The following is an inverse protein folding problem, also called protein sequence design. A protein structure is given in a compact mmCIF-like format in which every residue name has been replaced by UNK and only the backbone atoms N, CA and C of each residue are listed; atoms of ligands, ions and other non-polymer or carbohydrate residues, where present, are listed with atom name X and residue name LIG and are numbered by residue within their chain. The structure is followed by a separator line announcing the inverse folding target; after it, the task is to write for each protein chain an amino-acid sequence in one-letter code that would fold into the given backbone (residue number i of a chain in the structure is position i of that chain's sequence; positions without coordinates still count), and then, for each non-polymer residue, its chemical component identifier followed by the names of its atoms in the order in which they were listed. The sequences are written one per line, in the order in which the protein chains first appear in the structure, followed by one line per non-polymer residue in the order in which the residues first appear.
data_IF_414475289761
#
_entry.id   IF_414475289761
#
_cell.length_a   1.000
_cell.length_b   1.000
_cell.length_c   1.000
_cell.angle_alpha   90.00
_cell.angle_beta   90.00
_cell.angle_gamma   90.00
#
_symmetry.space_group_name_H-M   'P 1'
#
loop_
_entity.id
_entity.type
_entity.pdbx_description
1 polymer ?
#
# COMPACT_ATOMS: atom_id res chain seq x y z
N UNK A 1 -7.47 3.91 -25.14
CA UNK A 1 -9.02 3.66 -25.31
C UNK A 1 -9.58 4.78 -25.74
N UNK A 2 -10.75 4.93 -26.49
CA UNK A 2 -11.31 6.41 -26.80
C UNK A 2 -12.86 6.18 -26.18
N UNK A 3 -12.86 7.13 -25.69
CA UNK A 3 -14.13 7.32 -24.76
C UNK A 3 -14.30 8.43 -23.48
N UNK A 4 -15.49 8.97 -23.55
CA UNK A 4 -15.68 9.50 -22.42
C UNK A 4 -15.50 9.00 -21.16
N UNK A 5 -15.09 9.77 -20.55
CA UNK A 5 -14.34 9.63 -18.84
C UNK A 5 -14.75 10.39 -17.42
N UNK A 6 -15.01 9.51 -16.46
CA UNK A 6 -15.43 10.12 -15.37
C UNK A 6 -13.57 9.78 -14.58
N UNK A 7 -13.03 11.30 -14.28
CA UNK A 7 -11.97 10.84 -14.22
C UNK A 7 -11.26 11.18 -12.36
N UNK A 8 -10.59 11.19 -11.68
CA UNK A 8 -9.74 11.73 -10.33
C UNK A 8 -8.52 11.70 -10.46
N UNK A 9 -8.02 13.18 -9.89
CA UNK A 9 -6.28 13.41 -9.58
C UNK A 9 -6.57 12.29 -8.12
N UNK A 10 -4.98 12.31 -7.90
CA UNK A 10 -4.43 11.88 -6.52
C UNK A 10 -3.66 10.74 -6.21
N UNK A 11 -2.87 10.98 -5.29
CA UNK A 11 -1.70 9.76 -4.89
C UNK A 11 -1.92 8.22 -4.66
N UNK A 12 -3.16 8.24 -4.20
CA UNK A 12 -4.34 7.41 -3.89
C UNK A 12 -2.96 5.92 -3.09
N UNK A 13 -2.11 6.46 -2.64
CA UNK A 13 -1.49 5.07 -2.09
C UNK A 13 -1.95 4.46 -1.07
N UNK A 14 -2.00 3.48 -0.96
CA UNK A 14 -2.42 2.02 -0.22
C UNK A 14 -4.09 1.56 -0.75
N UNK A 15 -4.91 2.72 -1.31
CA UNK A 15 -5.80 2.53 -2.00
C UNK A 15 -6.51 2.10 -0.64
N UNK A 16 -6.96 2.84 0.22
CA UNK A 16 -7.68 2.32 1.47
C UNK A 16 -9.36 2.45 0.85
N UNK A 17 -10.00 2.47 2.00
CA UNK A 17 -11.80 2.36 2.23
C UNK A 17 -11.79 3.63 1.45
N UNK A 18 -11.64 4.94 1.97
CA UNK A 18 -11.71 5.66 1.27
C UNK A 18 -11.55 6.38 0.49
N UNK A 19 -10.27 5.57 -0.49
CA UNK A 19 -10.01 5.73 -2.06
C UNK A 19 -10.82 4.85 -2.70
N UNK A 20 -11.38 3.61 -1.93
CA UNK A 20 -12.08 2.91 -2.98
C UNK A 20 -13.53 3.40 -2.81
N UNK A 21 -14.41 3.99 -1.86
CA UNK A 21 -15.10 4.68 -1.82
C UNK A 21 -15.35 5.62 -2.69
N UNK A 22 -14.47 6.81 -2.77
CA UNK A 22 -14.64 7.44 -4.36
C UNK A 22 -14.89 6.73 -5.47
N UNK A 23 -13.80 5.83 -5.82
CA UNK A 23 -13.81 4.87 -6.91
C UNK A 23 -15.28 4.58 -7.05
N UNK A 24 -15.88 3.82 -5.67
CA UNK A 24 -17.36 3.33 -5.80
C UNK A 24 -18.46 4.15 -6.46
N UNK A 25 -18.42 5.49 -6.07
CA UNK A 25 -18.79 6.76 -6.50
C UNK A 25 -19.02 6.55 -8.09
N UNK A 26 -17.67 6.97 -8.65
CA UNK A 26 -17.47 7.40 -9.63
C UNK A 26 -17.65 6.34 -10.53
N UNK A 27 -17.67 4.78 -10.20
CA UNK A 27 -18.14 3.45 -11.52
C UNK A 27 -19.78 3.64 -11.19
N UNK A 28 -20.40 4.47 -10.38
CA UNK A 28 -22.14 4.17 -10.30
C UNK A 28 -22.01 5.35 -11.10
N UNK A 29 -21.39 6.65 -11.34
CA UNK A 29 -22.08 7.36 -13.07
C UNK A 29 -21.26 7.06 -13.92
N UNK A 30 -20.22 6.47 -13.91
CA UNK A 30 -19.80 5.72 -15.37
C UNK A 30 -20.86 4.46 -15.88
N UNK A 31 -20.96 3.88 -14.46
CA UNK A 31 -21.92 2.80 -15.24
C UNK A 31 -23.58 3.65 -16.05
N UNK A 32 -23.82 4.75 -15.17
CA UNK A 32 -25.53 5.32 -15.69
C UNK A 32 -24.75 5.90 -16.87
N UNK A 33 -23.82 6.19 -17.39
CA UNK A 33 -23.71 7.36 -17.99
C UNK A 33 -22.65 6.62 -19.64
N UNK A 34 -22.24 5.33 -19.13
CA UNK A 34 -21.61 4.57 -20.36
C UNK A 34 -19.95 5.25 -20.51
N UNK A 35 -19.50 5.07 -19.57
CA UNK A 35 -18.05 6.04 -19.36
C UNK A 35 -16.99 5.17 -18.60
N UNK A 36 -15.76 5.31 -19.13
CA UNK A 36 -14.46 5.20 -18.47
C UNK A 36 -14.29 5.76 -16.63
N UNK A 37 -14.32 4.84 -15.79
CA UNK A 37 -13.22 5.36 -14.31
C UNK A 37 -11.70 5.44 -15.04
N UNK A 38 -11.16 6.61 -14.99
CA UNK A 38 -9.59 6.98 -15.10
C UNK A 38 -9.28 7.22 -13.87
N UNK A 39 -8.21 7.32 -12.85
CA UNK A 39 -7.55 7.68 -11.86
C UNK A 39 -6.14 8.06 -12.23
N UNK A 40 -5.72 9.38 -12.25
CA UNK A 40 -4.43 9.53 -12.43
C UNK A 40 -3.63 9.94 -11.42
N UNK A 41 -2.72 9.66 -11.25
CA UNK A 41 -1.31 9.26 -9.97
C UNK A 41 -0.57 9.81 -10.71
N UNK A 42 0.44 9.71 -9.06
CA UNK A 42 1.82 9.91 -9.89
C UNK A 42 2.78 9.09 -9.25
N UNK A 43 4.37 8.89 -10.18
CA UNK A 43 5.25 8.51 -9.65
C UNK A 43 6.50 9.19 -9.95
N UNK A 44 7.57 9.30 -9.25
CA UNK A 44 7.34 9.07 -7.78
C UNK A 44 6.46 10.26 -7.19
N UNK A 45 6.23 9.42 -5.89
CA UNK A 45 5.34 9.77 -5.08
C UNK A 45 6.05 11.15 -4.50
N UNK A 46 4.70 12.23 -4.58
CA UNK A 46 5.33 14.03 -4.57
C UNK A 46 5.52 14.26 -3.39
N UNK A 47 5.75 13.89 -2.18
CA UNK A 47 6.33 13.77 -0.75
C UNK A 47 7.96 13.19 -1.32
N UNK A 48 8.04 12.30 -1.58
CA UNK A 48 9.29 12.12 -2.03
C UNK A 48 10.50 12.78 -2.87
N UNK A 49 9.62 12.97 -3.73
CA UNK A 49 10.33 14.34 -5.03
C UNK A 49 10.75 15.80 -3.94
N UNK A 50 9.25 16.19 -3.49
CA UNK A 50 9.42 17.25 -2.41
C UNK A 50 9.81 17.01 -1.20
N UNK A 51 10.71 16.00 -0.74
CA UNK A 51 10.98 16.21 0.66
C UNK A 51 11.69 16.86 0.79
N UNK A 52 12.13 17.92 2.06
CA UNK A 52 12.65 19.14 2.57
C UNK A 52 14.05 18.08 3.62
N UNK A 53 15.30 18.26 3.19
CA UNK A 53 16.52 17.85 3.49
C UNK A 53 16.08 17.90 5.41
N UNK A 54 17.02 17.40 5.78
CA UNK A 54 16.48 16.15 7.17
C UNK A 54 14.82 15.81 7.74
N UNK A 55 14.14 16.03 6.86
CA UNK A 55 13.27 14.93 7.24
C UNK A 55 13.42 13.21 6.89
N UNK A 56 12.25 12.25 7.64
CA UNK A 56 12.45 11.37 7.07
C UNK A 56 11.78 10.98 5.90
N UNK A 57 12.56 10.56 5.09
CA UNK A 57 11.33 10.24 3.16
C UNK A 57 10.11 9.79 3.97
N UNK A 58 9.33 9.76 2.85
CA UNK A 58 7.51 9.30 2.73
C UNK A 58 8.00 7.74 2.78
N UNK A 59 7.10 6.97 3.72
CA UNK A 59 7.59 5.29 3.58
C UNK A 59 6.06 5.50 3.07
N UNK A 60 6.17 4.68 1.60
CA UNK A 60 4.84 4.04 0.72
C UNK A 60 4.14 2.62 1.27
N UNK A 61 2.59 3.15 1.41
CA UNK A 61 1.93 1.85 1.32
C UNK A 61 1.70 1.48 0.45
N UNK A 62 1.83 1.61 -1.05
CA UNK A 62 1.78 0.55 -2.14
C UNK A 62 2.66 0.93 -3.52
N UNK A 63 3.89 0.57 -3.79
CA UNK A 63 4.50 1.04 -5.03
C UNK A 63 3.25 1.46 -5.87
N UNK A 64 3.94 1.99 -7.15
CA UNK A 64 3.26 2.01 -8.48
C UNK A 64 2.78 0.98 -8.92
N UNK A 65 3.23 -0.38 -9.03
CA UNK A 65 2.55 -1.70 -9.62
C UNK A 65 1.96 -2.09 -8.54
N UNK A 66 2.13 -1.55 -7.46
CA UNK A 66 0.90 -2.23 -6.64
C UNK A 66 -0.53 -1.92 -6.68
N UNK A 67 0.26 -0.17 -6.60
CA UNK A 67 -1.05 0.47 -6.85
C UNK A 67 -1.85 0.55 -8.31
N UNK A 68 -1.38 0.43 -8.99
CA UNK A 68 -2.15 0.17 -10.70
C UNK A 68 -3.24 -1.23 -10.13
N UNK A 69 -2.71 -2.27 -9.74
CA UNK A 69 -3.43 -3.81 -9.73
C UNK A 69 -4.24 -3.10 -8.81
N UNK A 70 -4.19 -3.24 -7.40
CA UNK A 70 -5.21 -2.35 -6.64
C UNK A 70 -6.42 -1.45 -6.82
N UNK A 71 -6.32 -0.86 -8.04
CA UNK A 71 -6.88 0.69 -8.55
C UNK A 71 -7.75 -0.63 -9.46
N UNK A 72 -6.90 -0.92 -10.35
CA UNK A 72 -7.51 -1.90 -11.31
C UNK A 72 -8.74 -2.94 -10.76
N UNK A 73 -8.06 -3.69 -9.39
CA UNK A 73 -9.06 -4.65 -8.90
C UNK A 73 -10.54 -3.64 -8.10
N UNK A 74 -10.63 -2.58 -7.73
CA UNK A 74 -11.49 -1.54 -7.26
C UNK A 74 -12.96 -0.97 -8.65
N UNK A 75 -12.64 -1.39 -9.28
CA UNK A 75 -12.79 -0.87 -10.34
C UNK A 75 -12.57 0.05 -11.32
N UNK A 76 -11.44 0.52 -11.57
CA UNK A 76 -10.93 1.63 -12.44
C UNK A 76 -10.43 1.03 -13.63
N UNK A 77 -10.81 1.60 -14.74
CA UNK A 77 -10.95 0.66 -15.95
C UNK A 77 -9.39 1.53 -16.64
N UNK A 78 -9.01 2.59 -16.37
CA UNK A 78 -7.48 3.09 -16.19
C UNK A 78 -6.91 3.98 -15.31
N UNK A 79 -5.44 3.27 -15.41
CA UNK A 79 -4.71 4.40 -14.22
C UNK A 79 -3.74 5.28 -15.32
N UNK A 80 -4.03 6.64 -15.18
CA UNK A 80 -2.69 7.49 -15.85
C UNK A 80 -1.26 7.60 -14.33
N UNK A 81 -0.20 7.61 -14.95
CA UNK A 81 0.32 7.29 -14.35
C UNK A 81 1.55 9.14 -15.05
N UNK A 82 1.71 9.58 -13.89
CA UNK A 82 2.22 11.25 -14.11
C UNK A 82 3.98 11.27 -13.76
N UNK A 83 5.04 11.27 -14.73
CA UNK A 83 5.94 11.20 -13.54
C UNK A 83 6.30 12.54 -12.99
N UNK A 84 6.10 12.70 -11.80
CA UNK A 84 6.41 13.70 -11.23
C UNK A 84 7.73 14.23 -10.70
N UNK A 85 8.15 14.79 -11.32
CA UNK A 85 9.30 15.83 -11.00
C UNK A 85 9.51 17.44 -10.36
N UNK A 86 10.72 17.60 -10.31
CA UNK A 86 10.48 19.06 -9.67
C UNK A 86 10.04 20.08 -10.79
N UNK A 87 10.47 19.66 -11.97
CA UNK A 87 9.62 20.78 -12.85
C UNK A 87 8.14 20.79 -13.18
N UNK A 88 7.51 19.28 -13.30
CA UNK A 88 6.27 18.99 -13.20
C UNK A 88 5.37 19.96 -11.66
N UNK A 89 6.32 19.74 -10.75
CA UNK A 89 5.46 20.41 -9.72
C UNK A 89 5.59 21.98 -9.63
N UNK A 90 6.22 23.00 -10.44
CA UNK A 90 5.79 24.18 -11.52
C UNK A 90 4.88 24.34 -11.73
N UNK A 91 4.21 23.45 -12.46
CA UNK A 91 2.88 23.65 -13.49
C UNK A 91 1.77 23.61 -12.57
N UNK A 92 1.50 25.09 -13.01
CA UNK A 92 0.04 25.55 -12.62
C UNK A 92 -1.18 24.67 -12.64
N UNK A 93 -1.99 24.75 -11.83
CA UNK A 93 -3.32 23.82 -11.75
C UNK A 93 -3.96 23.98 -12.89
N UNK A 94 -4.08 25.33 -13.56
CA UNK A 94 -5.17 25.50 -14.80
C UNK A 94 -4.69 24.86 -15.93
N UNK A 95 -2.98 24.70 -16.08
CA UNK A 95 -2.05 24.34 -17.54
C UNK A 95 -2.46 22.74 -16.72
N UNK A 96 -2.32 22.27 -16.08
CA UNK A 96 -1.97 20.97 -15.65
C UNK A 96 -3.35 20.13 -15.91
N UNK A 97 -5.14 21.05 -15.80
CA UNK A 97 -6.11 20.36 -16.16
C UNK A 97 -6.93 20.58 -17.34
N UNK A 98 -5.83 21.88 -18.15
CA UNK A 98 -6.18 21.75 -19.80
C UNK A 98 -5.42 20.94 -20.40
N UNK A 99 -3.93 20.21 -19.71
CA UNK A 99 -3.08 19.44 -20.40
C UNK A 99 -4.30 17.67 -20.01
N UNK A 100 -4.75 17.68 -19.12
CA UNK A 100 -5.46 16.10 -18.87
C UNK A 100 -7.03 16.72 -19.69
N UNK A 101 -7.74 17.52 -19.88
CA UNK A 101 -8.79 17.80 -20.75
C UNK A 101 -8.47 17.34 -22.16
N UNK A 102 -7.31 17.96 -22.69
CA UNK A 102 -6.80 17.54 -23.63
C UNK A 102 -6.18 16.45 -24.02
N UNK A 103 -6.10 15.36 -23.47
CA UNK A 103 -5.64 14.45 -23.46
C UNK A 103 -6.58 12.85 -23.42
N UNK A 104 -7.74 13.29 -22.54
CA UNK A 104 -8.36 11.94 -22.00
C UNK A 104 -9.91 12.93 -22.20
N UNK A 105 -10.97 12.17 -22.60
CA UNK A 105 -12.02 13.03 -22.83
C UNK A 105 -13.04 12.79 -21.74
N UNK A 106 -12.78 13.94 -20.94
CA UNK A 106 -13.39 14.30 -19.37
C UNK A 106 -14.82 14.70 -19.81
N UNK A 107 -15.33 13.63 -19.11
CA UNK A 107 -17.00 14.29 -19.04
C UNK A 107 -17.60 14.09 -17.66
N UNK A 108 -16.75 14.23 -16.27
CA UNK A 108 -16.94 14.31 -14.90
C UNK A 108 -15.42 14.23 -14.24
N UNK A 109 -15.46 15.07 -13.77
CA UNK A 109 -13.82 15.34 -12.50
C UNK A 109 -14.44 15.81 -11.10
N UNK A 110 -14.04 14.11 -10.46
CA UNK A 110 -14.30 13.87 -9.08
C UNK A 110 -13.30 14.60 -8.33
N UNK A 111 -13.45 15.24 -7.67
CA UNK A 111 -12.86 16.13 -6.54
C UNK A 111 -13.34 15.52 -5.03
N UNK A 112 -12.04 15.27 -4.24
CA UNK A 112 -12.31 15.20 -2.78
C UNK A 112 -12.33 16.07 -1.83
N UNK A 113 -12.86 16.11 -0.62
CA UNK A 113 -12.68 17.33 -0.17
C UNK A 113 -11.96 18.40 0.64
N UNK A 114 -10.96 17.68 0.85
CA UNK A 114 -9.70 18.53 1.26
C UNK A 114 -8.46 18.20 -0.21
N UNK A 115 -9.14 18.21 -1.08
CA UNK A 115 -8.70 18.00 -2.29
C UNK A 115 -7.85 19.15 -3.16
N UNK A 116 -6.67 19.51 -3.05
CA UNK A 116 -5.51 20.85 -3.71
C UNK A 116 -4.60 20.27 -4.23
N UNK A 117 -4.31 20.69 -5.43
CA UNK A 117 -3.50 19.85 -6.73
C UNK A 117 -2.54 21.48 -7.36
N UNK A 118 -1.81 20.90 -8.18
CA UNK A 118 -1.04 21.97 -8.73
C UNK A 118 0.36 22.85 -7.92
N UNK A 119 0.60 24.32 -8.73
CA UNK A 119 1.88 24.85 -8.04
C UNK A 119 0.99 25.47 -6.71
N UNK A 120 1.75 25.63 -5.67
CA UNK A 120 1.09 26.09 -4.38
C UNK A 120 0.34 25.63 -3.92
N UNK A 121 -0.85 24.66 -4.48
CA UNK A 121 -2.15 24.22 -3.95
C UNK A 121 -3.16 25.37 -4.77
N UNK A 122 -2.94 25.98 -5.76
CA UNK A 122 -3.79 26.43 -5.75
C UNK A 122 -4.92 25.78 -7.06
N UNK A 123 -4.82 24.99 -7.43
CA UNK A 123 -6.08 24.06 -7.64
C UNK A 123 -7.09 23.51 -6.70
N UNK A 124 -7.91 24.13 -6.51
CA UNK A 124 -9.56 24.09 -5.97
C UNK A 124 -11.00 23.74 -7.08
N UNK A 125 -11.79 23.71 -5.77
CA UNK A 125 -13.01 23.19 -6.44
C UNK A 125 -13.74 24.78 -7.54
N UNK A 126 -13.32 25.77 -6.93
CA UNK A 126 -13.69 26.69 -7.53
C UNK A 126 -12.83 26.60 -9.23
N UNK A 127 -11.84 26.82 -9.31
CA UNK A 127 -10.78 26.75 -10.34
C UNK A 127 -11.25 25.61 -11.32
N UNK A 128 -11.85 24.37 -10.88
CA UNK A 128 -12.35 23.06 -11.40
C UNK A 128 -13.37 23.42 -12.16
N UNK A 129 -14.58 24.17 -11.32
CA UNK A 129 -15.74 24.52 -11.59
C UNK A 129 -16.01 25.53 -12.85
N UNK A 130 -14.93 26.67 -12.95
CA UNK A 130 -14.98 27.86 -13.96
C UNK A 130 -14.05 26.59 -15.49
N UNK A 131 -12.97 25.73 -15.06
CA UNK A 131 -12.46 25.06 -16.30
C UNK A 131 -13.39 24.25 -16.81
N UNK A 132 -14.39 23.73 -16.29
CA UNK A 132 -15.51 22.63 -16.44
C UNK A 132 -16.73 23.54 -17.55
N UNK A 133 -16.77 24.94 -17.06
CA UNK A 133 -18.20 25.36 -17.82
C UNK A 133 -17.01 25.66 -19.01
N UNK A 134 -15.84 25.86 -19.31
CA UNK A 134 -15.37 26.70 -20.13
C UNK A 134 -14.62 25.12 -21.12
N UNK A 135 -14.56 24.49 -20.44
CA UNK A 135 -13.94 23.17 -21.66
C UNK A 135 -14.75 21.76 -21.50
N UNK A 136 -16.32 21.95 -21.16
CA UNK A 136 -17.47 21.44 -21.02
C UNK A 136 -17.22 19.88 -20.40
N UNK A 137 -16.59 19.97 -19.31
CA UNK A 137 -16.91 18.74 -18.33
C UNK A 137 -17.20 19.33 -16.86
N UNK A 138 -18.17 18.62 -16.32
CA UNK A 138 -18.98 18.24 -14.85
C UNK A 138 -17.98 17.88 -13.45
N UNK A 139 -17.95 18.87 -12.87
CA UNK A 139 -17.41 18.65 -11.56
C UNK A 139 -18.38 18.31 -10.22
N UNK A 140 -17.97 17.32 -9.44
CA UNK A 140 -18.18 16.43 -8.89
C UNK A 140 -17.52 16.41 -7.47
N UNK A 141 -17.97 16.68 -6.29
CA UNK A 141 -17.53 17.00 -4.63
C UNK A 141 -17.80 16.02 -4.15
N UNK A 142 -16.88 14.92 -3.78
CA UNK A 142 -17.05 14.07 -2.80
C UNK A 142 -16.71 14.40 -1.41
N UNK A 143 -18.34 13.95 -0.53
CA UNK A 143 -18.08 14.26 0.77
C UNK A 143 -16.73 13.55 1.32
N UNK A 144 -16.14 13.61 2.39
CA UNK A 144 -15.72 12.97 3.28
C UNK A 144 -16.70 11.33 3.07
N UNK A 145 -15.54 10.09 3.17
CA UNK A 145 -16.19 8.86 3.65
C UNK A 145 -15.58 8.13 4.38
N UNK A 146 -16.92 8.18 5.51
CA UNK A 146 -16.43 7.57 7.06
C UNK A 146 -16.60 5.84 6.74
N UNK A 147 -15.82 5.11 7.26
CA UNK A 147 -15.80 3.99 7.63
C UNK A 147 -15.82 3.53 8.83
N UNK A 148 -16.86 3.28 9.48
CA UNK A 148 -16.84 2.93 10.97
C UNK A 148 -16.86 3.75 11.78
N UNK A 149 -17.26 5.27 11.47
CA UNK A 149 -17.65 6.12 12.28
C UNK A 149 -16.03 6.90 12.54
N UNK A 150 -14.71 6.52 11.30
CA UNK A 150 -13.89 7.37 11.43
C UNK A 150 -13.19 7.75 9.45
N UNK A 151 -13.03 8.60 9.93
CA UNK A 151 -12.04 9.36 8.49
C UNK A 151 -10.92 8.05 8.15
N UNK A 152 -10.93 7.26 7.01
CA UNK A 152 -9.75 6.79 6.92
C UNK A 152 -8.78 7.45 6.05
N UNK A 153 -7.65 7.53 6.33
CA UNK A 153 -6.34 8.19 5.76
C UNK A 153 -5.28 7.76 5.22
N UNK A 154 -4.36 8.02 4.42
CA UNK A 154 -2.80 6.79 4.16
C UNK A 154 -2.02 7.46 5.24
N UNK A 155 -2.09 8.89 6.56
CA UNK A 155 -1.25 9.18 7.48
C UNK A 155 -1.89 8.20 8.28
N UNK A 156 -2.84 7.69 8.35
CA UNK A 156 -3.34 6.75 9.96
C UNK A 156 -2.70 5.56 10.02
N UNK A 157 -3.24 5.30 8.03
CA UNK A 157 -2.67 3.27 8.06
C UNK A 157 -1.11 3.72 8.33
N UNK A 158 0.04 4.57 7.54
CA UNK A 158 0.96 4.55 8.53
C UNK A 158 1.19 4.44 9.31
N UNK A 159 0.95 5.64 10.60
CA UNK A 159 0.53 4.96 12.01
C UNK A 159 0.92 3.95 12.39
N UNK A 160 -0.51 3.38 12.21
CA UNK A 160 -1.03 2.29 12.30
C UNK A 160 0.30 0.87 12.28
N UNK A 161 0.75 0.79 11.24
CA UNK A 161 2.14 0.21 10.38
C UNK A 161 2.79 0.46 11.47
N UNK A 162 3.58 1.65 11.52
CA UNK A 162 4.87 2.17 12.41
C UNK A 162 4.55 1.57 13.55
N UNK A 163 3.70 1.57 14.21
CA UNK A 163 3.41 1.13 15.80
C UNK A 163 3.38 -0.44 15.72
N UNK A 164 2.88 -1.38 14.11
CA UNK A 164 2.64 -2.30 14.62
C UNK A 164 1.73 -3.16 14.57
N UNK A 165 0.32 -2.36 14.80
CA UNK A 165 -0.70 -2.29 14.13
C UNK A 165 -1.53 -2.80 13.08
N UNK A 166 -1.04 -3.94 12.53
CA UNK A 166 -1.19 -4.26 11.25
C UNK A 166 -2.82 -4.78 11.24
N UNK A 167 -3.63 -5.54 12.08
CA UNK A 167 -4.81 -5.22 12.18
C UNK A 167 -5.72 -4.14 12.01
N UNK A 168 -5.71 -2.84 12.37
CA UNK A 168 -5.93 -1.86 12.57
C UNK A 168 -5.97 -1.15 10.92
N UNK A 169 -4.35 -0.85 10.44
CA UNK A 169 -3.89 -0.98 8.90
C UNK A 169 -4.87 -2.10 7.90
N UNK A 170 -5.17 -3.23 8.12
CA UNK A 170 -6.35 -3.96 7.79
C UNK A 170 -7.78 -3.36 7.59
N UNK A 171 -7.74 -2.68 8.55
CA UNK A 171 -9.25 -2.48 8.77
C UNK A 171 -9.49 -1.98 7.52
N UNK A 172 -8.37 -0.04 8.08
CA UNK A 172 -8.60 0.83 7.31
C UNK A 172 -8.24 0.89 5.86
N UNK A 173 -7.55 -0.41 4.91
CA UNK A 173 -7.33 -0.99 4.05
C UNK A 173 -8.19 -1.55 3.15
N UNK A 174 -9.14 -2.05 4.14
CA UNK A 174 -10.03 -3.15 3.71
C UNK A 174 -9.51 -4.76 3.12
N UNK A 175 -7.90 -4.80 3.47
CA UNK A 175 -7.25 -6.21 3.27
C UNK A 175 -6.25 -6.07 3.85
N UNK A 176 -5.95 -7.10 4.19
CA UNK A 176 -4.26 -7.40 4.86
C UNK A 176 -3.24 -6.22 4.44
N UNK A 177 -2.60 -5.63 4.79
CA UNK A 177 -1.17 -4.54 4.37
C UNK A 177 0.00 -5.75 3.83
N UNK A 178 0.30 -5.24 2.45
CA UNK A 178 1.07 -6.66 2.02
C UNK A 178 2.62 -5.82 1.29
N UNK A 179 3.67 -6.44 1.46
CA UNK A 179 4.94 -5.89 1.15
C UNK A 179 5.50 -6.95 0.12
N UNK A 180 5.51 -6.59 -1.00
CA UNK A 180 6.28 -7.41 -1.73
C UNK A 180 7.63 -6.92 -2.08
N UNK A 181 8.71 -8.31 -1.90
CA UNK A 181 9.67 -8.02 -1.50
C UNK A 181 10.56 -9.41 -2.78
N UNK A 182 11.84 -9.64 -2.42
CA UNK A 182 12.52 -11.04 -3.47
C UNK A 182 13.39 -11.52 -2.20
N UNK A 183 12.95 -12.90 -2.28
CA UNK A 183 13.60 -13.76 -1.19
C UNK A 183 14.87 -14.28 -1.83
N UNK A 184 16.05 -13.68 -0.85
CA UNK A 184 17.68 -13.26 -0.89
C UNK A 184 18.53 -14.11 -0.15
N UNK A 185 19.59 -14.32 -0.28
CA UNK A 185 20.40 -15.47 0.83
C UNK A 185 20.68 -14.84 1.49
N UNK A 186 20.17 -15.62 2.99
CA UNK A 186 20.40 -14.96 4.49
C UNK A 186 21.66 -15.65 5.15
N UNK A 187 21.73 -15.73 6.58
CA UNK A 187 22.97 -16.23 7.10
C UNK A 187 22.44 -17.52 7.79
N UNK A 188 21.45 -18.19 7.33
CA UNK A 188 21.08 -19.38 7.42
C UNK A 188 21.14 -19.86 8.93
N UNK A 189 20.91 -18.56 9.66
CA UNK A 189 20.95 -19.32 11.07
C UNK A 189 19.48 -19.88 11.40
N UNK A 190 18.47 -20.17 10.87
CA UNK A 190 17.21 -20.16 11.10
C UNK A 190 17.38 -21.79 10.74
N UNK A 191 18.29 -22.29 10.14
CA UNK A 191 18.33 -23.53 9.47
C UNK A 191 19.21 -24.59 10.33
N UNK A 192 19.88 -24.10 11.21
CA UNK A 192 20.87 -24.62 12.13
C UNK A 192 19.96 -24.71 13.75
N UNK A 193 18.72 -23.83 13.94
CA UNK A 193 17.63 -24.18 14.52
C UNK A 193 16.38 -25.04 14.03
N UNK A 194 16.35 -25.48 13.29
CA UNK A 194 15.15 -26.25 12.11
C UNK A 194 14.31 -25.53 12.21
N UNK A 195 14.33 -23.82 11.93
CA UNK A 195 13.16 -22.76 11.77
C UNK A 195 13.57 -22.17 10.33
N UNK A 196 13.94 -23.09 9.22
CA UNK A 196 14.78 -21.77 7.56
C UNK A 196 13.47 -20.95 7.72
N UNK A 197 13.92 -19.98 7.22
CA UNK A 197 13.30 -18.99 7.35
C UNK A 197 14.13 -17.95 5.71
N UNK A 198 13.22 -17.25 4.88
CA UNK A 198 13.26 -16.30 3.56
C UNK A 198 13.38 -14.99 4.13
N UNK A 199 14.74 -14.62 3.51
CA UNK A 199 15.25 -13.79 4.01
C UNK A 199 14.58 -12.64 2.56
N UNK A 200 13.54 -11.54 2.74
CA UNK A 200 12.81 -11.10 2.05
C UNK A 200 13.28 -9.39 1.83
N UNK A 201 13.73 -8.77 1.20
CA UNK A 201 14.28 -7.41 0.37
C UNK A 201 13.08 -6.76 -0.05
N UNK A 202 12.35 -5.63 0.68
CA UNK A 202 11.58 -5.25 -0.62
C UNK A 202 12.03 -5.00 -2.36
N UNK A 203 11.18 -5.00 -3.01
CA UNK A 203 11.09 -4.42 -4.06
C UNK A 203 11.61 -3.04 -4.35
N UNK A 204 11.20 -1.97 -3.47
CA UNK A 204 11.09 -0.43 -3.30
C UNK A 204 11.73 -0.20 -2.24
N UNK A 205 12.69 0.60 -2.38
CA UNK A 205 13.41 1.12 -0.75
C UNK A 205 12.82 1.93 -0.12
N UNK A 206 11.58 2.64 -0.47
CA UNK A 206 10.78 3.43 0.11
C UNK A 206 9.26 2.59 0.56
N UNK A 207 9.36 1.39 0.70
CA UNK A 207 7.93 0.36 0.63
C UNK A 207 7.76 0.55 2.31
N UNK A 208 6.74 1.02 2.88
CA UNK A 208 6.91 0.70 4.33
C UNK A 208 6.26 -0.96 5.04
N UNK A 209 7.89 -0.61 5.51
CA UNK A 209 8.19 -2.23 6.62
C UNK A 209 7.05 -1.69 8.30
N UNK A 210 6.25 -2.74 8.37
CA UNK A 210 5.85 -2.37 9.57
C UNK A 210 6.80 -2.79 11.04
N UNK A 211 6.17 -2.25 12.15
CA UNK A 211 7.43 -1.69 13.05
C UNK A 211 7.76 -3.36 13.84
N UNK A 212 9.43 -3.22 14.08
CA UNK A 212 9.98 -4.39 14.61
C UNK A 212 8.99 -5.25 15.76
N UNK A 213 8.76 -6.60 15.60
CA UNK A 213 8.11 -7.73 15.90
C UNK A 213 8.19 -8.84 15.35
N UNK A 214 7.65 -9.71 15.88
CA UNK A 214 6.79 -11.28 15.40
C UNK A 214 5.22 -11.06 14.84
N UNK A 215 4.95 -11.50 13.39
CA UNK A 215 3.98 -11.48 12.94
C UNK A 215 3.36 -12.73 12.12
N UNK A 216 1.98 -13.16 12.36
CA UNK A 216 1.29 -13.70 11.59
C UNK A 216 1.46 -13.05 9.91
N UNK A 217 1.44 -14.23 8.76
CA UNK A 217 1.49 -13.97 7.13
C UNK A 217 1.09 -14.84 7.05
N UNK A 218 0.96 -14.38 5.39
CA UNK A 218 0.23 -15.57 4.14
C UNK A 218 1.08 -14.78 3.42
N UNK A 219 1.45 -15.72 2.28
CA UNK A 219 1.60 -15.56 1.05
C UNK A 219 1.40 -16.81 -0.02
N UNK A 220 0.84 -16.30 -1.42
CA UNK A 220 0.80 -16.99 -2.46
C UNK A 220 2.18 -17.81 -3.12
N UNK A 221 2.46 -19.12 -3.16
CA UNK A 221 3.55 -19.72 -3.85
C UNK A 221 3.05 -20.78 -4.91
N UNK A 222 3.25 -20.10 -5.62
CA UNK A 222 2.64 -21.45 -7.12
C UNK A 222 1.32 -22.07 -7.17
N UNK A 223 0.54 -20.71 -6.60
CA UNK A 223 -0.95 -20.51 -6.74
C UNK A 223 -2.05 -21.29 -5.17
N UNK A 224 -0.69 -21.64 -4.56
CA UNK A 224 -1.44 -21.89 -3.42
C UNK A 224 -1.05 -20.98 -1.83
N UNK A 225 -2.18 -21.03 -0.86
CA UNK A 225 -1.56 -19.97 -0.30
C UNK A 225 -0.50 -20.88 0.79
N UNK A 226 0.47 -19.94 1.55
CA UNK A 226 1.16 -20.36 2.85
C UNK A 226 1.09 -19.37 4.09
N UNK A 227 0.78 -20.22 5.35
CA UNK A 227 0.93 -19.28 6.41
C UNK A 227 2.41 -19.60 6.66
N UNK A 228 3.13 -18.36 7.82
CA UNK A 228 4.19 -18.05 8.19
C UNK A 228 4.33 -17.31 9.35
N UNK A 229 5.20 -17.46 9.94
CA UNK A 229 5.68 -16.75 11.05
C UNK A 229 6.75 -15.36 10.47
N UNK A 230 6.29 -13.94 10.41
CA UNK A 230 7.74 -13.31 9.89
C UNK A 230 8.35 -12.32 11.21
N UNK A 231 9.34 -12.65 10.94
CA UNK A 231 10.47 -11.69 11.97
C UNK A 231 10.79 -10.36 11.37
N UNK A 232 10.68 -9.11 11.93
CA UNK A 232 10.53 -7.91 11.52
C UNK A 232 12.28 -7.44 12.78
N UNK A 233 13.12 -7.57 12.06
CA UNK A 233 14.14 -6.68 13.20
C UNK A 233 15.30 -6.20 12.97
N UNK A 234 16.61 -5.42 13.71
CA UNK A 234 17.23 -4.94 12.94
C UNK A 234 18.22 -6.45 13.59
N UNK A 235 19.21 -6.24 12.21
CA UNK A 235 20.41 -6.73 12.50
C UNK A 235 21.58 -6.06 13.30
N UNK A 236 22.13 -6.18 13.89
CA UNK A 236 23.34 -5.98 14.59
C UNK A 236 24.38 -5.74 13.49
N UNK A 237 24.84 -5.40 12.74
CA UNK A 237 26.02 -5.70 11.86
C UNK A 237 26.67 -4.82 11.96
N UNK A 238 28.25 -4.82 12.40
CA UNK A 238 29.66 -4.17 11.81
C UNK A 238 29.32 -2.44 11.09
N UNK A 239 28.78 -2.65 10.36
CA UNK A 239 28.32 -1.67 9.73
C UNK A 239 27.04 -0.51 10.16
N UNK A 240 26.83 0.68 10.24
CA UNK A 240 26.12 1.63 10.39
C UNK A 240 24.67 1.32 9.57
N UNK A 241 24.79 0.21 9.26
CA UNK A 241 23.29 -0.01 8.15
C UNK A 241 22.11 -0.46 9.57
N UNK A 242 21.34 0.35 9.64
CA UNK A 242 20.37 -0.03 10.86
C UNK A 242 18.82 -0.32 9.40
N UNK A 243 19.15 -0.90 8.38
CA UNK A 243 17.99 -1.39 7.99
C UNK A 243 17.30 -2.44 8.38
N UNK A 244 15.88 -2.76 8.99
CA UNK A 244 15.26 -3.33 9.38
C UNK A 244 15.25 -4.72 8.14
N UNK A 245 15.12 -5.98 8.28
CA UNK A 245 15.73 -7.39 7.95
C UNK A 245 13.92 -7.81 8.48
N UNK A 246 13.40 -8.65 6.99
CA UNK A 246 12.36 -9.25 7.01
C UNK A 246 12.38 -10.55 6.69
N UNK A 247 12.37 -11.59 7.81
CA UNK A 247 12.80 -13.17 7.70
C UNK A 247 11.48 -14.12 8.17
N UNK A 248 10.72 -14.98 7.22
CA UNK A 248 9.55 -15.42 6.99
C UNK A 248 10.05 -16.50 7.02
N UNK A 249 9.66 -17.23 8.19
CA UNK A 249 9.63 -19.29 8.28
C UNK A 249 7.91 -19.38 8.03
N UNK A 250 7.83 -20.10 7.03
CA UNK A 250 6.91 -20.72 6.41
C UNK A 250 6.42 -21.68 6.96
N UNK A 251 5.12 -22.46 7.02
CA UNK A 251 4.80 -23.66 8.03
C UNK A 251 5.09 -24.33 7.33
N UNK A 252 5.29 -25.72 6.81
CA UNK A 252 5.10 -26.85 5.87
C UNK A 252 5.44 -26.39 4.80
N UNK A 253 6.77 -25.66 4.50
CA UNK A 253 6.86 -25.70 3.71
C UNK A 253 8.85 -25.59 3.38
N UNK A 254 9.44 -26.51 2.24
CA UNK A 254 10.99 -26.68 2.79
C UNK A 254 11.30 -26.63 1.28
N UNK A 255 10.44 -26.15 0.13
CA UNK A 255 11.15 -26.31 -1.36
C UNK A 255 12.45 -24.56 -1.14
N UNK A 256 12.98 -24.72 -2.36
CA UNK A 256 13.52 -23.30 -2.66
C UNK A 256 12.98 -22.14 -3.19
N UNK A 257 13.28 -20.66 -2.56
CA UNK A 257 12.61 -19.67 -2.90
C UNK A 257 13.56 -18.62 -3.31
N UNK A 258 14.63 -19.21 -3.38
CA UNK A 258 15.82 -17.95 -3.86
C UNK A 258 15.71 -17.06 -4.94
N UNK A 259 15.90 -16.54 -5.01
CA UNK A 259 15.07 -14.93 -6.50
C UNK A 259 13.89 -14.76 -6.63
N UNK A 260 12.98 -15.97 -5.91
CA UNK A 260 11.21 -15.25 -6.11
C UNK A 260 11.09 -14.02 -5.52
N UNK A 261 10.12 -13.49 -6.47
CA UNK A 261 9.20 -12.19 -5.43
C UNK A 261 7.81 -12.62 -4.66
N UNK A 262 7.99 -12.34 -3.52
CA UNK A 262 6.55 -12.78 -2.95
C UNK A 262 5.82 -11.62 -2.52
N UNK A 263 4.80 -11.58 -2.57
CA UNK A 263 3.50 -11.09 -1.64
C UNK A 263 3.67 -11.32 -0.54
N UNK A 264 4.45 -10.79 0.79
CA UNK A 264 4.47 -10.89 2.29
C UNK A 264 3.02 -9.93 2.69
N UNK A 265 1.66 -11.40 3.18
CA UNK A 265 0.87 -10.40 3.61
C UNK A 265 0.68 -10.06 5.20
N UNK A 266 0.64 -9.20 5.81
CA UNK A 266 0.92 -9.54 7.24
C UNK A 266 -1.36 -9.21 7.73
N UNK A 267 -0.90 -10.09 9.09
CA UNK A 267 -2.43 -10.56 9.65
C UNK A 267 -2.62 -10.04 11.20
N UNK A 268 -2.15 -10.36 11.99
CA UNK A 268 -1.79 -10.48 13.27
C UNK A 268 -0.48 -9.57 13.52
N UNK A 269 0.05 -8.99 14.44
CA UNK A 269 1.45 -9.17 15.15
C UNK A 269 1.27 -9.95 16.71
N UNK A 270 2.04 -11.07 16.87
CA UNK A 270 2.14 -12.04 18.04
C UNK A 270 2.85 -10.64 19.25
N UNK A 271 3.93 -10.41 18.47
CA UNK A 271 4.30 -9.51 20.10
C UNK A 271 5.57 -8.45 19.15
N UNK A 272 6.32 -7.91 20.22
CA UNK A 272 7.16 -6.90 20.05
C UNK A 272 8.64 -8.05 19.85
N UNK A 273 9.42 -7.23 19.76
CA UNK A 273 11.08 -7.82 19.94
C UNK A 273 11.69 -8.11 20.95
N UNK A 274 11.87 -9.19 21.56
CA UNK A 274 12.52 -9.97 22.84
C UNK A 274 13.88 -9.85 23.12
N UNK A 275 14.42 -9.90 23.70
CA UNK A 275 16.07 -10.48 24.23
C UNK A 275 15.46 -11.75 25.34
N UNK A 276 16.07 -13.12 24.65
CA UNK A 276 16.13 -14.43 25.71
C UNK A 276 17.47 -14.26 26.13
N UNK A 277 17.42 -14.92 27.83
CA UNK A 277 18.42 -15.07 28.27
C UNK A 277 19.64 -16.51 28.34
N UNK A 278 18.28 -17.14 27.54
CA UNK A 278 19.30 -18.68 27.05
C UNK A 278 18.39 -19.35 26.02
N UNK A 279 19.40 -19.99 24.73
CA UNK A 279 18.91 -20.94 24.24
C UNK A 279 17.07 -21.58 23.95
N UNK A 280 17.16 -21.94 25.24
CA UNK A 280 16.27 -23.11 25.52
C UNK A 280 14.96 -21.89 25.46
N UNK A 281 14.76 -20.79 26.34
CA UNK A 281 13.93 -19.90 26.54
C UNK A 281 13.29 -19.17 24.69
N UNK A 282 14.37 -18.72 24.38
CA UNK A 282 14.43 -18.57 22.59
C UNK A 282 13.26 -19.59 21.86
N UNK A 283 13.67 -21.05 22.24
CA UNK A 283 12.79 -22.02 21.31
C UNK A 283 11.48 -22.07 22.04
N UNK A 284 11.81 -22.23 23.24
CA UNK A 284 10.05 -22.33 24.01
C UNK A 284 9.22 -21.21 23.30
N UNK A 285 9.62 -20.07 22.96
CA UNK A 285 8.66 -19.11 22.39
C UNK A 285 8.65 -18.87 21.25
N UNK A 286 9.38 -19.68 20.19
CA UNK A 286 9.17 -19.49 18.98
C UNK A 286 8.13 -21.42 18.93
N UNK A 287 8.43 -21.71 19.42
CA UNK A 287 7.29 -22.70 19.46
C UNK A 287 5.99 -22.57 19.54
N UNK A 288 6.00 -21.38 21.03
CA UNK A 288 4.72 -20.81 21.31
C UNK A 288 3.68 -19.82 20.14
N UNK A 289 5.54 -19.25 19.21
CA UNK A 289 4.33 -17.99 18.35
C UNK A 289 4.28 -18.86 16.98
N UNK A 290 4.53 -20.23 16.88
CA UNK A 290 4.10 -21.58 15.91
C UNK A 290 2.91 -21.73 16.10
N UNK A 291 2.87 -21.51 17.40
CA UNK A 291 1.32 -22.44 17.75
C UNK A 291 0.75 -21.70 17.73
N UNK A 292 1.07 -20.33 18.06
CA UNK A 292 -0.59 -19.18 17.97
C UNK A 292 -0.82 -19.05 16.23
N UNK A 293 0.59 -19.23 15.47
CA UNK A 293 0.43 -19.08 14.11
C UNK A 293 -0.78 -20.06 13.10
N UNK A 294 -0.72 -21.03 14.07
CA UNK A 294 -1.17 -22.35 13.34
C UNK A 294 -2.66 -22.30 13.76
N UNK A 295 -3.04 -21.11 14.88
CA UNK A 295 -4.51 -20.93 15.25
C UNK A 295 -5.00 -20.00 14.29
N UNK A 296 -3.86 -19.24 13.78
CA UNK A 296 -4.40 -17.72 13.19
C UNK A 296 -4.46 -18.69 11.58
N UNK A 297 -3.97 -19.46 11.20
CA UNK A 297 -4.01 -20.23 9.59
C UNK A 297 -5.51 -20.87 9.80
N UNK A 298 -6.30 -21.39 10.36
CA UNK A 298 -7.53 -21.66 10.56
C UNK A 298 -8.39 -20.53 10.65
N UNK A 299 -8.11 -19.49 11.67
CA UNK A 299 -9.11 -18.40 10.99
C UNK A 299 -8.90 -17.72 10.02
N UNK A 300 -7.94 -17.98 9.13
CA UNK A 300 -8.23 -17.09 7.25
C UNK A 300 -8.57 -18.24 6.85
N UNK A 301 -8.45 -19.33 6.98
CA UNK A 301 -9.18 -19.90 5.90
C UNK A 301 -10.50 -20.32 6.44
N UNK A 302 -10.80 -20.16 7.55
CA UNK A 302 -12.47 -20.22 7.26
C UNK A 302 -13.33 -18.85 6.76
N UNK A 303 -12.58 -17.60 6.90
CA UNK A 303 -13.14 -16.64 6.17
C UNK A 303 -12.90 -16.37 4.81
N UNK A 304 -11.92 -17.68 4.14
CA UNK A 304 -12.58 -17.59 2.75
C UNK A 304 -13.33 -18.37 2.11
N UNK A 305 -14.52 -18.94 3.39
CA UNK A 305 -15.48 -20.30 2.68
C UNK A 305 -16.53 -19.39 3.36
N UNK A 306 -16.78 -18.37 3.58
CA UNK A 306 -17.48 -17.22 3.75
C UNK A 306 -18.06 -16.14 2.95
#
# INVERSE_FOLDING_TARGET
MSGKACITVGTFDGVHRGHQGVISLMRKTADAQGLRVVVVTFDPHPQIVLAKPGREPLALLTTIEERCERLAHVGVDEVVVIPFTHEFAQTSAESFIRQLVSTIDVQHFFIGHDHAFGKDRGGNEELLRHLGVELGFDVERIPPLETDGLVVSSTLVRAALKSGDVEAASAMLGRPYALRGTVVQGDGRGRTLGIPTANIVPTNPHKLIPANGVYVVSMLIDGSEHVGMANIGVRPTFTNDTAPTLEVHILQFDNDLYNTTLDVQFHARLRGEQKFESREEFLAQLEHDKQQTIIYQHLIQQRRNT
#
